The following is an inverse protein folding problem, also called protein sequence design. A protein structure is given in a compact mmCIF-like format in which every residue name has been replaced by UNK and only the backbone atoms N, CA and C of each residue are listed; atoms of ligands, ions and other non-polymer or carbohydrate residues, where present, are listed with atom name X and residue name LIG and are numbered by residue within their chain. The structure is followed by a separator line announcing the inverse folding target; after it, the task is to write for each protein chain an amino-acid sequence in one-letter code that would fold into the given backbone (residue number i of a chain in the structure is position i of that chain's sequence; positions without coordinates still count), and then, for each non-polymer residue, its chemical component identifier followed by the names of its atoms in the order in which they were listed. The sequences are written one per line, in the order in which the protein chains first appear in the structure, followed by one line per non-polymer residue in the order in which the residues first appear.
data_IF_698321753180
#
_entry.id   IF_698321753180
#
_cell.length_a   1.000
_cell.length_b   1.000
_cell.length_c   1.000
_cell.angle_alpha   90.00
_cell.angle_beta   90.00
_cell.angle_gamma   90.00
#
_symmetry.space_group_name_H-M   'P 1'
#
loop_
_entity.id
_entity.type
_entity.pdbx_description
1 polymer ?
#
# COMPACT_ATOMS: atom_id res chain seq x y z
N UNK A 1 9.72 -0.82 -14.33
CA UNK A 1 9.60 -2.14 -13.06
C UNK A 1 8.05 -2.55 -12.33
N UNK A 2 7.77 -2.94 -12.66
CA UNK A 2 5.69 -3.27 -11.79
C UNK A 2 6.66 -3.63 -10.60
N UNK A 3 5.34 -3.07 -9.58
CA UNK A 3 5.53 -2.90 -8.40
C UNK A 3 4.18 -4.09 -7.62
N UNK A 4 3.77 -4.71 -7.01
CA UNK A 4 3.09 -5.36 -6.82
C UNK A 4 2.49 -5.12 -5.16
N UNK A 5 1.53 -4.28 -4.86
CA UNK A 5 1.17 -4.25 -3.80
C UNK A 5 0.31 -5.45 -3.05
N UNK A 6 0.53 -6.09 -2.32
CA UNK A 6 -0.36 -7.56 -2.11
C UNK A 6 -0.31 -7.19 -0.29
N UNK A 7 -1.68 -7.46 -0.14
CA UNK A 7 -1.89 -7.88 1.60
C UNK A 7 -3.01 -8.13 1.85
N UNK A 8 -3.00 -9.22 2.90
CA UNK A 8 -4.45 -9.59 3.51
C UNK A 8 -5.83 -9.18 3.36
N UNK A 9 -7.34 -9.38 2.77
CA UNK A 9 -8.27 -8.11 3.62
C UNK A 9 -8.20 -7.29 4.71
N UNK A 10 -8.21 -6.42 4.84
CA UNK A 10 -8.29 -5.23 5.83
C UNK A 10 -6.99 -4.97 6.33
N UNK A 11 -5.90 -5.64 6.10
CA UNK A 11 -4.70 -5.31 6.59
C UNK A 11 -4.07 -4.26 6.32
N UNK A 12 -5.04 -3.32 5.57
CA UNK A 12 -4.19 -1.87 4.82
C UNK A 12 -3.50 -1.52 3.93
N UNK A 13 -3.73 -3.06 3.12
CA UNK A 13 -2.85 -3.01 1.74
C UNK A 13 -3.50 -1.75 0.57
N UNK A 14 -4.33 -1.43 0.99
CA UNK A 14 -4.90 -0.03 -0.06
C UNK A 14 -3.90 1.20 0.41
N UNK A 15 -3.84 1.38 1.83
CA UNK A 15 -3.20 2.53 2.41
C UNK A 15 -1.82 2.30 1.48
N UNK A 16 -1.58 1.18 1.91
CA UNK A 16 0.22 0.94 1.64
C UNK A 16 0.67 1.33 -0.05
N UNK A 17 -0.52 0.62 -0.45
CA UNK A 17 -0.34 1.06 -2.15
C UNK A 17 -0.47 2.40 -2.50
N UNK A 18 -1.58 3.14 -1.97
CA UNK A 18 -1.81 4.63 -2.03
C UNK A 18 -0.39 5.46 -1.81
N UNK A 19 0.55 4.91 -0.63
CA UNK A 19 1.66 5.51 -0.59
C UNK A 19 2.36 5.43 -1.48
N UNK A 20 3.25 3.86 -1.80
CA UNK A 20 3.37 3.84 -2.85
C UNK A 20 3.34 4.59 -4.36
N UNK A 21 1.76 4.28 -4.47
CA UNK A 21 1.68 5.43 -5.84
C UNK A 21 1.98 6.93 -5.96
N UNK A 22 1.90 7.19 -4.85
CA UNK A 22 2.03 8.67 -4.07
C UNK A 22 3.69 9.15 -4.29
N UNK A 23 4.30 8.03 -4.07
CA UNK A 23 6.06 7.87 -4.07
C UNK A 23 6.45 7.88 -5.49
N UNK A 24 5.64 6.94 -6.63
CA UNK A 24 5.65 7.11 -7.80
C UNK A 24 5.61 7.77 -8.72
N UNK A 25 4.16 8.33 -8.20
CA UNK A 25 3.87 9.76 -9.18
C UNK A 25 4.60 11.00 -8.34
N UNK A 26 5.21 11.13 -7.54
CA UNK A 26 5.96 12.44 -7.09
C UNK A 26 7.44 12.34 -7.73
N UNK A 27 7.88 10.98 -8.11
CA UNK A 27 8.92 10.45 -8.39
C UNK A 27 8.89 10.57 -10.33
N UNK A 28 7.68 11.13 -10.64
CA UNK A 28 8.22 11.40 -12.63
C UNK A 28 7.49 9.68 -12.89
N UNK A 29 6.68 9.03 -12.04
CA UNK A 29 6.38 7.68 -12.67
C UNK A 29 5.15 7.68 -12.75
N UNK A 30 3.89 8.03 -13.19
CA UNK A 30 2.87 8.31 -13.16
C UNK A 30 1.57 7.70 -13.76
N UNK A 31 0.83 6.79 -13.34
CA UNK A 31 -0.48 6.14 -13.34
C UNK A 31 -1.41 6.32 -14.45
N UNK A 32 -2.15 6.82 -15.53
CA UNK A 32 -3.36 7.12 -15.73
C UNK A 32 -4.49 6.81 -15.16
N UNK A 33 -4.40 5.13 -14.31
CA UNK A 33 -5.81 4.79 -13.78
C UNK A 33 -6.02 5.44 -12.83
N UNK A 34 -4.98 6.59 -11.89
CA UNK A 34 -5.66 7.43 -11.05
C UNK A 34 -6.24 8.47 -10.74
N UNK A 35 -7.03 9.11 -12.02
CA UNK A 35 -7.67 10.11 -12.19
C UNK A 35 -8.43 9.96 -13.56
N UNK A 36 -9.91 9.34 -13.09
CA UNK A 36 -10.99 9.50 -14.40
C UNK A 36 -11.88 10.65 -13.55
N UNK A 37 -11.50 12.27 -13.96
CA UNK A 37 -11.72 13.74 -13.57
C UNK A 37 -11.33 13.81 -11.66
N UNK A 38 -10.81 14.61 -11.70
CA UNK A 38 -11.16 15.48 -10.13
C UNK A 38 -12.05 16.27 -10.61
N UNK A 39 -13.66 15.57 -10.51
CA UNK A 39 -14.62 16.31 -9.96
C UNK A 39 -14.40 16.61 -8.69
N UNK A 40 -13.65 18.16 -8.72
CA UNK A 40 -14.44 19.02 -7.48
C UNK A 40 -15.39 18.02 -6.92
N UNK A 41 -15.05 17.42 -5.10
CA UNK A 41 -16.27 16.49 -4.32
C UNK A 41 -17.63 17.71 -4.46
N UNK A 42 -18.59 17.82 -5.46
CA UNK A 42 -19.88 17.51 -5.65
C UNK A 42 -20.75 16.02 -5.71
N UNK A 43 -20.66 15.79 -4.60
CA UNK A 43 -21.86 14.53 -4.25
C UNK A 43 -20.71 12.88 -4.43
N UNK A 44 -19.95 12.47 -4.35
CA UNK A 44 -20.34 11.21 -3.96
C UNK A 44 -19.84 10.64 -2.51
N UNK A 45 -20.93 11.14 -2.16
CA UNK A 45 -21.24 10.55 -0.47
C UNK A 45 -21.99 9.18 -0.71
N UNK A 46 -21.18 8.22 -0.47
CA UNK A 46 -21.62 7.07 0.10
C UNK A 46 -22.44 7.25 0.73
N UNK A 47 -23.99 7.44 0.50
CA UNK A 47 -25.37 7.73 1.21
C UNK A 47 -25.09 7.96 3.02
N UNK A 48 -24.71 8.90 3.56
CA UNK A 48 -23.87 8.87 5.04
C UNK A 48 -25.41 8.16 5.74
N UNK A 49 -26.82 7.36 5.21
CA UNK A 49 -27.52 6.40 6.04
C UNK A 49 -26.72 5.47 6.47
N UNK A 50 -26.36 5.58 7.49
CA UNK A 50 -25.21 4.14 8.32
C UNK A 50 -24.26 4.65 9.22
N UNK A 51 -23.32 5.89 8.61
CA UNK A 51 -22.24 6.77 9.32
C UNK A 51 -23.43 6.91 10.99
N UNK A 52 -22.05 7.17 11.77
CA UNK A 52 -23.27 7.80 13.05
C UNK A 52 -23.28 9.07 13.35
N UNK A 53 -24.77 9.62 13.38
CA UNK A 53 -25.50 10.85 13.18
C UNK A 53 -24.83 11.91 13.75
N UNK A 54 -23.71 11.42 14.40
CA UNK A 54 -22.75 12.17 15.21
C UNK A 54 -21.79 12.84 14.21
N UNK A 55 -21.80 12.40 13.34
CA UNK A 55 -20.17 11.96 12.25
C UNK A 55 -20.09 13.63 11.34
N UNK A 56 -19.37 14.48 11.76
CA UNK A 56 -19.71 15.85 11.30
C UNK A 56 -19.64 15.78 9.78
N UNK A 57 -20.62 16.98 9.01
CA UNK A 57 -20.02 17.15 7.69
C UNK A 57 -19.17 17.17 7.44
N UNK A 58 -18.51 16.42 6.20
CA UNK A 58 -16.92 16.85 5.33
C UNK A 58 -17.16 18.18 5.82
N UNK A 59 -15.58 18.94 6.71
CA UNK A 59 -15.48 20.37 6.36
C UNK A 59 -15.15 20.75 5.37
N UNK A 60 -15.45 22.06 4.85
CA UNK A 60 -14.60 22.76 3.68
C UNK A 60 -13.34 22.76 3.72
N UNK A 61 -12.20 22.37 2.59
CA UNK A 61 -11.30 22.15 2.78
C UNK A 61 -10.59 23.45 3.31
N UNK A 62 -9.03 23.18 3.95
CA UNK A 62 -8.55 24.43 4.76
C UNK A 62 -7.57 24.84 3.32
N UNK A 63 -7.63 26.21 3.40
CA UNK A 63 -6.35 26.63 2.34
C UNK A 63 -5.17 25.61 2.40
N UNK A 64 -4.84 25.72 3.37
CA UNK A 64 -3.58 24.25 3.69
C UNK A 64 -3.83 23.33 2.49
N UNK A 65 -4.81 22.86 2.42
CA UNK A 65 -5.53 21.54 2.15
C UNK A 65 -5.35 21.65 0.40
N UNK A 66 -5.82 22.66 0.02
CA UNK A 66 -6.03 22.91 -1.09
C UNK A 66 -4.94 23.68 -1.72
N UNK A 67 -3.68 24.20 -1.12
CA UNK A 67 -2.17 24.63 -1.69
C UNK A 67 -1.46 22.99 -2.32
N UNK A 68 -1.61 22.45 -0.94
CA UNK A 68 -1.32 20.75 -1.06
C UNK A 68 -1.65 19.90 -2.35
N UNK A 69 -2.83 20.26 -2.95
CA UNK A 69 -3.69 19.35 -3.99
C UNK A 69 -3.11 19.94 -5.13
N UNK A 70 -3.49 21.41 -4.94
CA UNK A 70 -2.93 21.97 -6.37
C UNK A 70 -0.96 21.57 -6.50
N UNK A 71 0.00 21.61 -5.52
CA UNK A 71 1.57 21.27 -5.69
C UNK A 71 1.43 19.93 -6.40
N UNK A 72 0.46 18.97 -5.98
CA UNK A 72 0.62 17.51 -6.34
C UNK A 72 0.60 17.09 -7.65
N UNK A 73 -0.57 17.73 -8.01
CA UNK A 73 -1.06 17.77 -9.11
C UNK A 73 -0.30 18.66 -10.38
N UNK A 74 0.28 19.71 -10.09
CA UNK A 74 1.15 20.15 -10.72
C UNK A 74 2.68 19.41 -10.72
N UNK A 75 3.09 18.66 -10.20
CA UNK A 75 4.28 17.77 -9.92
C UNK A 75 4.06 16.67 -10.90
N UNK A 76 2.94 16.26 -10.89
CA UNK A 76 2.15 14.91 -11.70
C UNK A 76 2.16 15.19 -12.87
N UNK A 77 1.96 16.31 -13.25
CA UNK A 77 1.56 17.00 -14.47
C UNK A 77 2.66 17.01 -15.49
N UNK A 78 4.02 16.52 -14.82
CA UNK A 78 4.85 17.02 -15.25
C UNK A 78 5.68 15.50 -16.14
N UNK A 79 4.78 14.26 -15.90
CA UNK A 79 5.18 13.20 -16.75
C UNK A 79 4.13 13.37 -17.71
N UNK A 80 4.66 12.73 -19.18
CA UNK A 80 4.05 12.13 -20.22
C UNK A 80 3.15 11.44 -20.17
N UNK A 81 1.85 11.21 -20.12
CA UNK A 81 1.24 9.93 -20.34
C UNK A 81 1.40 8.74 -20.74
N UNK A 82 0.74 7.85 -19.83
CA UNK A 82 1.11 6.61 -19.99
C UNK A 82 0.81 5.90 -21.85
N UNK A 83 1.46 4.54 -21.99
CA UNK A 83 0.54 3.52 -23.08
C UNK A 83 -0.67 3.42 -22.56
N UNK A 84 -1.47 3.91 -23.24
CA UNK A 84 -2.97 3.60 -22.78
C UNK A 84 -2.96 1.98 -21.99
N UNK A 85 -3.71 1.56 -21.30
CA UNK A 85 -4.04 0.67 -20.70
C UNK A 85 -5.00 -0.82 -21.55
N UNK A 86 -4.43 -1.78 -21.97
CA UNK A 86 -5.64 -2.69 -22.28
C UNK A 86 -6.92 -2.62 -21.34
N UNK A 87 -8.05 -2.96 -22.30
CA UNK A 87 -9.55 -3.11 -21.49
C UNK A 87 -9.35 -3.64 -20.45
N UNK A 88 -8.81 -5.06 -20.43
CA UNK A 88 -9.35 -6.26 -19.42
C UNK A 88 -8.16 -5.71 -18.36
N UNK A 89 -7.10 -4.81 -18.77
CA UNK A 89 -6.34 -4.37 -17.69
C UNK A 89 -6.70 -3.32 -16.81
N UNK A 90 -7.60 -2.67 -17.49
CA UNK A 90 -8.34 -1.37 -16.72
C UNK A 90 -8.72 -1.41 -15.11
N UNK A 91 -9.12 -0.55 -14.46
CA UNK A 91 -9.30 -0.65 -13.31
C UNK A 91 -10.84 -0.93 -13.32
N UNK A 92 -11.31 -1.30 -12.73
CA UNK A 92 -12.98 -1.58 -12.57
C UNK A 92 -13.50 -0.69 -11.63
N UNK A 93 -12.95 -0.01 -10.99
CA UNK A 93 -13.40 1.41 -10.35
C UNK A 93 -12.18 2.49 -10.44
N UNK A 94 -11.89 2.82 -11.71
CA UNK A 94 -11.20 3.90 -11.83
C UNK A 94 -10.16 4.39 -10.73
N UNK A 95 -9.70 3.75 -9.71
CA UNK A 95 -8.95 4.22 -8.74
C UNK A 95 -7.81 3.26 -8.48
N UNK A 96 -7.66 2.40 -9.01
CA UNK A 96 -6.43 1.26 -8.76
C UNK A 96 -6.00 -0.03 -9.63
N UNK A 97 -5.08 -0.03 -10.39
CA UNK A 97 -4.59 -1.13 -11.27
C UNK A 97 -4.69 -2.39 -10.22
N UNK A 98 -5.61 -3.03 -10.25
CA UNK A 98 -6.29 -3.85 -9.61
C UNK A 98 -6.17 -5.65 -10.10
N UNK A 99 -5.48 -6.02 -9.75
CA UNK A 99 -5.92 -7.90 -10.40
C UNK A 99 -6.37 -8.64 -9.14
N UNK A 100 -7.45 -9.53 -9.12
CA UNK A 100 -7.87 -10.42 -8.33
C UNK A 100 -7.48 -11.70 -8.41
N UNK A 101 -6.74 -11.83 -9.89
CA UNK A 101 -6.62 -13.47 -10.64
C UNK A 101 -4.96 -12.76 -10.95
N UNK A 102 -4.31 -13.98 -10.48
CA UNK A 102 -2.60 -13.48 -10.82
C UNK A 102 -2.49 -14.27 -12.05
N UNK A 103 -1.95 -14.31 -13.40
CA UNK A 103 -2.17 -15.51 -14.43
C UNK A 103 -0.70 -14.75 -14.69
N UNK A 104 0.02 -16.10 -15.40
CA UNK A 104 1.50 -15.25 -15.70
C UNK A 104 1.81 -14.34 -17.15
N UNK A 105 0.48 -14.80 -17.92
CA UNK A 105 0.46 -13.99 -19.18
C UNK A 105 -0.24 -12.36 -18.88
N UNK A 106 -0.53 -12.48 -17.59
CA UNK A 106 -0.88 -10.99 -16.93
C UNK A 106 0.11 -10.42 -16.61
N UNK A 107 1.23 -10.93 -16.03
CA UNK A 107 2.72 -10.33 -15.90
C UNK A 107 3.50 -10.35 -17.13
N UNK A 108 3.51 -11.09 -17.75
CA UNK A 108 3.96 -10.75 -19.18
C UNK A 108 3.61 -9.51 -20.15
N UNK A 109 2.14 -8.82 -20.07
CA UNK A 109 1.81 -7.84 -20.72
C UNK A 109 2.05 -6.97 -19.65
N UNK A 110 2.12 -6.92 -18.77
CA UNK A 110 2.45 -5.60 -17.57
C UNK A 110 4.00 -5.76 -17.94
N UNK A 111 4.76 -6.46 -18.12
CA UNK A 111 6.70 -6.21 -18.24
C UNK A 111 6.61 -5.24 -19.34
N UNK A 112 5.68 -6.07 -20.82
CA UNK A 112 5.52 -5.16 -21.97
C UNK A 112 5.51 -3.51 -21.94
N UNK A 113 4.16 -3.25 -21.02
CA UNK A 113 3.60 -2.08 -21.10
C UNK A 113 4.31 -1.13 -20.28
N UNK A 114 5.25 -1.90 -19.44
CA UNK A 114 6.05 -0.68 -18.30
C UNK A 114 6.88 -0.05 -18.73
N UNK A 115 7.80 -0.63 -19.64
CA UNK A 115 8.98 0.14 -20.08
C UNK A 115 9.62 0.93 -19.07
N UNK A 116 10.40 1.61 -19.35
CA UNK A 116 10.85 2.65 -18.09
C UNK A 116 10.26 3.09 -16.93
N UNK A 117 9.16 2.90 -17.21
CA UNK A 117 8.04 3.54 -15.90
C UNK A 117 8.20 2.43 -14.38
N UNK A 118 7.36 2.91 -13.35
CA UNK A 118 6.89 2.26 -12.26
C UNK A 118 5.77 2.18 -12.45
N UNK A 119 5.03 0.88 -12.72
CA UNK A 119 3.79 -0.05 -12.54
C UNK A 119 3.41 -0.21 -11.02
N UNK A 120 2.59 0.47 -10.84
CA UNK A 120 1.77 -0.42 -9.26
C UNK A 120 0.87 -0.63 -9.51
N UNK A 121 0.97 -2.66 -8.90
CA UNK A 121 -0.67 -2.90 -9.21
C UNK A 121 -1.15 -3.37 -8.02
N UNK A 122 -1.95 -3.30 -7.38
CA UNK A 122 -2.94 -3.57 -6.37
C UNK A 122 -3.42 -5.18 -6.48
N UNK A 123 -3.31 -6.13 -5.50
CA UNK A 123 -4.05 -7.41 -5.50
C UNK A 123 -4.42 -7.93 -4.13
N UNK A 124 -5.16 -9.05 -4.37
CA UNK A 124 -5.35 -9.50 -3.00
C UNK A 124 -5.18 -10.93 -3.24
N UNK A 125 -4.82 -11.73 -4.43
CA UNK A 125 -5.13 -12.94 -5.19
C UNK A 125 -3.69 -13.98 -4.34
N UNK A 126 -3.75 -14.80 -4.34
CA UNK A 126 -2.85 -16.01 -4.26
C UNK A 126 -2.15 -16.07 -5.70
N UNK A 127 -1.09 -16.39 -5.49
CA UNK A 127 0.06 -16.41 -6.40
C UNK A 127 0.46 -17.69 -7.17
N UNK A 128 0.10 -18.44 -8.14
CA UNK A 128 0.01 -19.97 -8.33
C UNK A 128 1.12 -20.63 -8.49
N UNK A 129 2.24 -21.23 -8.55
CA UNK A 129 3.69 -21.87 -8.32
C UNK A 129 4.05 -21.31 -10.11
N UNK A 130 3.05 -21.32 -11.02
CA UNK A 130 3.43 -21.34 -12.33
C UNK A 130 3.74 -19.59 -12.21
N UNK A 131 3.21 -18.65 -11.54
CA UNK A 131 2.84 -16.97 -11.82
C UNK A 131 4.11 -16.65 -10.66
N UNK A 132 4.45 -17.99 -9.97
CA UNK A 132 5.57 -17.32 -9.14
C UNK A 132 6.82 -17.69 -9.87
N UNK A 133 6.65 -18.62 -10.44
CA UNK A 133 8.16 -18.95 -11.51
C UNK A 133 8.17 -17.84 -12.44
N UNK A 134 7.68 -17.67 -13.19
CA UNK A 134 7.21 -16.20 -14.08
C UNK A 134 7.75 -14.97 -13.45
N UNK A 135 6.87 -14.65 -12.14
CA UNK A 135 7.77 -13.64 -10.99
C UNK A 135 9.48 -13.57 -11.01
N UNK A 136 9.98 -15.20 -10.38
CA UNK A 136 11.26 -15.08 -10.27
C UNK A 136 12.00 -14.26 -11.30
N UNK A 137 11.71 -15.06 -12.53
CA UNK A 137 12.32 -14.81 -13.32
C UNK A 137 12.54 -13.26 -13.81
N UNK A 138 11.31 -12.23 -13.85
CA UNK A 138 11.09 -11.50 -13.64
C UNK A 138 12.01 -10.59 -12.67
N UNK A 139 11.93 -11.01 -11.35
CA UNK A 139 12.42 -9.81 -10.49
C UNK A 139 14.41 -10.13 -10.37
N UNK A 140 14.26 -11.77 -11.13
CA UNK A 140 16.35 -12.01 -11.57
C UNK A 140 16.83 -10.56 -11.88
N UNK A 141 15.98 -10.13 -13.04
CA UNK A 141 15.88 -9.18 -14.21
C UNK A 141 15.93 -7.50 -13.76
N UNK A 142 15.22 -7.79 -12.47
CA UNK A 142 14.81 -6.28 -12.30
C UNK A 142 13.48 -5.82 -12.60
N UNK A 143 12.57 -6.65 -13.13
CA UNK A 143 11.70 -6.27 -13.65
C UNK A 143 10.38 -5.69 -12.76
N UNK A 144 10.41 -6.88 -12.30
CA UNK A 144 9.26 -7.17 -11.32
C UNK A 144 10.34 -6.86 -9.16
N UNK A 145 9.03 -6.66 -8.82
CA UNK A 145 9.00 -6.62 -7.03
C UNK A 145 7.81 -6.78 -6.41
N UNK A 146 7.53 -6.64 -5.20
CA UNK A 146 6.48 -6.97 -3.97
C UNK A 146 6.75 -5.78 -2.92
N UNK A 147 5.54 -5.19 -2.34
CA UNK A 147 5.15 -4.71 -1.52
C UNK A 147 3.92 -5.21 -0.60
N UNK A 148 4.45 -6.08 0.47
CA UNK A 148 3.76 -7.30 0.91
C UNK A 148 3.48 -6.39 2.48
N UNK A 149 2.46 -5.60 2.13
CA UNK A 149 1.59 -5.24 3.62
C UNK A 149 0.94 -6.53 4.76
N UNK A 150 0.97 -6.03 5.88
CA UNK A 150 0.84 -7.18 6.84
C UNK A 150 0.42 -6.37 7.77
N UNK A 151 -0.92 -6.82 9.18
CA UNK A 151 -1.05 -6.64 10.35
C UNK A 151 -1.08 -7.59 11.28
N UNK A 152 -1.69 -7.00 12.33
CA UNK A 152 -1.73 -8.18 13.76
C UNK A 152 -3.16 -8.78 13.31
N UNK A 153 -3.02 -10.10 12.88
CA UNK A 153 -4.20 -11.02 12.87
C UNK A 153 -5.50 -10.64 13.40
N UNK A 154 -5.27 -10.87 14.61
CA UNK A 154 -6.04 -10.50 15.71
C UNK A 154 -6.66 -8.96 15.59
N UNK A 155 -5.90 -7.72 14.93
CA UNK A 155 -7.01 -6.76 14.20
C UNK A 155 -7.79 -7.30 13.03
N UNK A 156 -7.02 -7.84 12.20
CA UNK A 156 -7.63 -8.09 10.73
C UNK A 156 -8.85 -8.68 10.84
N UNK A 157 -9.09 -9.80 11.86
CA UNK A 157 -10.84 -10.51 12.43
C UNK A 157 -11.31 -9.12 13.03
N UNK A 158 -11.13 -8.75 14.06
CA UNK A 158 -11.76 -7.37 14.21
C UNK A 158 -12.41 -6.16 13.36
N UNK A 159 -11.31 -6.34 11.86
CA UNK A 159 -11.73 -5.28 11.09
C UNK A 159 -12.83 -6.11 9.98
N UNK A 160 -12.49 -7.48 9.96
CA UNK A 160 -13.45 -8.09 9.23
C UNK A 160 -14.77 -7.97 9.42
N UNK A 161 -14.93 -8.63 10.86
CA UNK A 161 -16.59 -8.62 11.57
C UNK A 161 -17.41 -6.93 11.83
N UNK A 162 -16.24 -5.74 11.51
CA UNK A 162 -17.10 -4.56 11.44
C UNK A 162 -17.29 -4.27 9.89
N UNK A 163 -16.58 -4.77 8.72
CA UNK A 163 -16.85 -4.73 7.50
C UNK A 163 -18.13 -5.53 7.27
N UNK A 164 -18.06 -7.05 7.84
CA UNK A 164 -19.43 -7.88 7.74
C UNK A 164 -20.70 -6.97 7.87
N UNK A 165 -20.55 -6.64 9.44
CA UNK A 165 -21.80 -6.15 9.64
C UNK A 165 -22.28 -4.80 8.94
N UNK A 166 -21.37 -3.97 8.21
CA UNK A 166 -21.76 -2.90 7.88
C UNK A 166 -22.45 -3.49 6.97
N UNK A 167 -21.82 -4.50 5.95
CA UNK A 167 -21.98 -5.10 4.65
C UNK A 167 -23.65 -5.25 4.67
N UNK A 168 -24.24 -5.98 5.86
CA UNK A 168 -25.35 -6.40 5.87
C UNK A 168 -26.23 -5.58 6.19
N UNK A 169 -25.80 -4.80 6.71
CA UNK A 169 -26.44 -3.43 6.93
C UNK A 169 -26.91 -2.77 5.47
N UNK A 170 -26.00 -2.93 4.25
CA UNK A 170 -26.41 -2.47 3.25
C UNK A 170 -26.79 -3.13 1.99
N UNK A 171 -26.95 -4.40 3.07
CA UNK A 171 -27.15 -5.64 1.95
C UNK A 171 -26.13 -5.89 0.64
N UNK A 172 -25.10 -5.46 0.99
CA UNK A 172 -23.80 -6.16 0.45
C UNK A 172 -23.62 -7.35 0.42
N UNK A 173 -22.74 -8.25 -0.16
CA UNK A 173 -22.70 -9.73 -0.24
C UNK A 173 -21.07 -9.46 0.44
N UNK A 174 -20.30 -8.95 -0.12
CA UNK A 174 -18.73 -8.79 0.32
C UNK A 174 -19.00 -9.16 1.91
N UNK A 175 -17.85 -9.93 2.09
CA UNK A 175 -17.55 -10.04 3.98
C UNK A 175 -18.50 -10.71 4.61
N UNK A 176 -19.80 -10.87 4.03
CA UNK A 176 -21.20 -11.04 5.09
C UNK A 176 -21.14 -12.33 5.71
N UNK A 177 -19.90 -13.12 5.37
CA UNK A 177 -19.96 -14.50 5.77
C UNK A 177 -19.31 -14.48 7.33
N UNK A 178 -19.10 -13.30 7.65
CA UNK A 178 -17.93 -12.91 9.24
C UNK A 178 -19.32 -12.70 9.97
N UNK A 179 -19.73 -13.66 10.47
CA UNK A 179 -20.96 -13.63 11.23
C UNK A 179 -20.33 -13.57 13.27
N UNK A 180 -19.58 -14.29 13.13
CA UNK A 180 -19.42 -14.81 14.49
C UNK A 180 -17.29 -14.50 14.11
N UNK A 181 -16.47 -14.43 15.38
CA UNK A 181 -15.01 -13.89 15.44
C UNK A 181 -14.61 -15.70 14.77
N UNK A 182 -14.78 -16.53 15.09
CA UNK A 182 -14.44 -18.17 14.96
C UNK A 182 -14.08 -18.40 12.94
N UNK A 183 -15.35 -17.62 12.28
CA UNK A 183 -15.08 -17.56 10.92
C UNK A 183 -14.24 -16.45 10.57
N UNK A 184 -14.28 -15.50 11.20
CA UNK A 184 -12.94 -14.28 10.75
C UNK A 184 -11.53 -15.20 10.73
N UNK A 185 -11.51 -15.52 11.99
CA UNK A 185 -10.26 -16.60 12.89
C UNK A 185 -9.99 -17.35 11.41
N UNK A 186 -10.84 -18.44 10.73
CA UNK A 186 -10.48 -19.54 10.02
C UNK A 186 -10.38 -18.37 8.51
N UNK A 187 -10.95 -18.01 8.10
CA UNK A 187 -10.51 -16.67 7.14
C UNK A 187 -8.65 -16.01 7.10
N UNK A 188 -8.77 -15.76 8.00
CA UNK A 188 -7.88 -14.97 8.49
C UNK A 188 -6.57 -15.65 8.16
N UNK A 189 -6.69 -17.22 8.97
CA UNK A 189 -5.71 -18.02 8.93
C UNK A 189 -5.79 -18.60 7.31
N UNK A 190 -6.15 -18.57 6.79
CA UNK A 190 -6.71 -19.12 5.15
C UNK A 190 -5.43 -17.77 4.38
N UNK A 191 -5.88 -16.68 4.40
CA UNK A 191 -5.03 -15.68 4.04
C UNK A 191 -4.02 -15.19 4.74
N UNK A 192 -3.29 -15.97 5.95
CA UNK A 192 -1.83 -16.11 6.44
C UNK A 192 -1.24 -16.97 5.73
N UNK A 193 -1.38 -18.11 5.09
CA UNK A 193 -0.67 -19.00 4.53
C UNK A 193 -0.93 -18.48 2.74
N UNK A 194 -1.92 -17.92 2.03
CA UNK A 194 -1.57 -16.95 0.73
C UNK A 194 -0.16 -15.92 1.22
N UNK A 195 -0.49 -15.07 2.56
CA UNK A 195 0.91 -14.28 2.41
C UNK A 195 2.09 -15.08 2.89
N UNK A 196 2.22 -16.39 3.35
CA UNK A 196 3.74 -16.62 3.44
C UNK A 196 4.17 -16.80 2.27
N UNK A 197 3.17 -17.50 1.00
CA UNK A 197 3.46 -17.34 -0.39
C UNK A 197 4.21 -16.52 -0.92
N UNK A 198 3.84 -15.22 -0.27
CA UNK A 198 4.14 -13.67 -0.95
C UNK A 198 5.81 -13.46 -0.42
N UNK A 199 6.06 -13.81 1.14
CA UNK A 199 6.64 -13.81 1.82
C UNK A 199 8.10 -14.57 1.17
N UNK A 200 7.80 -15.48 0.32
CA UNK A 200 8.64 -16.40 -0.22
C UNK A 200 9.56 -15.97 -1.77
N UNK A 201 8.67 -14.66 -2.21
CA UNK A 201 9.03 -13.95 -3.18
C UNK A 201 10.46 -13.17 -3.33
N UNK A 202 11.13 -13.64 -4.33
CA UNK A 202 12.42 -11.97 -4.09
C UNK A 202 11.73 -10.75 -4.33
N UNK A 203 12.97 -9.87 -3.36
CA UNK A 203 12.40 -8.06 -3.96
C UNK A 203 11.09 -8.03 -3.36
N UNK A 204 10.68 -8.23 -2.24
CA UNK A 204 9.80 -8.06 -0.89
C UNK A 204 10.48 -6.66 -0.06
N UNK A 205 9.78 -5.98 -0.25
CA UNK A 205 9.26 -4.83 1.14
C UNK A 205 8.42 -5.84 1.70
N UNK A 206 8.71 -5.48 3.13
CA UNK A 206 7.66 -5.58 4.10
C UNK A 206 6.93 -4.46 4.36
N UNK A 207 6.13 -4.05 4.57
CA UNK A 207 4.95 -3.04 5.00
C UNK A 207 4.38 -3.79 6.19
N UNK A 208 4.72 -2.93 7.40
CA UNK A 208 3.38 -3.24 8.32
C UNK A 208 2.25 -1.81 8.79
N UNK A 209 1.22 -3.17 8.98
CA UNK A 209 -0.23 -1.94 8.48
C UNK A 209 0.23 -0.64 10.18
N UNK A 210 0.66 -0.53 11.18
CA UNK A 210 1.14 0.17 12.39
C UNK A 210 2.22 1.49 11.46
N UNK A 211 3.65 1.10 10.95
CA UNK A 211 3.76 2.00 10.37
C UNK A 211 3.03 2.79 9.30
N UNK A 212 2.39 2.16 8.17
CA UNK A 212 1.71 2.94 7.24
C UNK A 212 1.18 3.70 7.81
N UNK A 213 -0.25 3.44 9.10
CA UNK A 213 -1.40 4.39 9.48
C UNK A 213 -0.21 4.89 10.18
N UNK A 214 0.04 4.74 11.31
CA UNK A 214 0.87 5.89 12.25
C UNK A 214 1.60 6.36 12.61
N UNK A 215 2.66 5.73 11.77
CA UNK A 215 4.31 6.26 11.46
C UNK A 215 4.39 6.43 9.84
N UNK A 216 3.59 7.37 8.95
CA UNK A 216 3.33 7.23 7.38
C UNK A 216 4.80 7.63 7.19
N UNK A 217 5.43 8.65 7.50
CA UNK A 217 6.73 9.19 7.20
C UNK A 217 7.76 8.11 6.87
N UNK A 218 7.62 7.16 7.87
CA UNK A 218 8.65 6.35 8.19
C UNK A 218 8.32 4.89 6.97
N UNK A 219 6.65 4.61 6.36
CA UNK A 219 6.72 4.13 5.45
C UNK A 219 6.92 4.11 4.16
N UNK A 220 7.10 5.84 4.31
CA UNK A 220 7.19 6.24 2.72
C UNK A 220 8.72 6.42 2.40
N UNK A 221 9.43 6.20 3.52
CA UNK A 221 10.92 6.38 3.90
C UNK A 221 11.81 5.47 2.50
N UNK A 222 10.67 4.06 3.37
CA UNK A 222 11.15 2.48 3.04
C UNK A 222 10.99 2.53 1.66
N UNK A 223 9.26 3.26 1.43
CA UNK A 223 9.03 3.07 0.21
C UNK A 223 9.85 3.22 -1.01
N UNK A 224 10.52 4.87 -1.06
CA UNK A 224 11.44 5.58 -1.45
C UNK A 224 12.57 4.59 -1.88
N UNK A 225 13.37 4.43 -0.72
CA UNK A 225 14.44 3.96 -0.74
C UNK A 225 14.52 2.35 -1.17
N UNK A 226 13.56 1.81 -1.34
CA UNK A 226 13.23 0.84 -2.37
C UNK A 226 13.05 0.55 -3.70
N UNK A 227 11.97 1.83 -4.07
CA UNK A 227 12.12 2.27 -5.41
C UNK A 227 13.05 3.60 -5.86
N UNK A 228 14.38 3.57 -5.38
CA UNK A 228 15.27 5.16 -5.67
C UNK A 228 14.54 6.02 -5.88
N UNK A 229 13.55 6.19 -5.65
CA UNK A 229 12.66 7.67 -5.95
C UNK A 229 12.78 8.42 -4.48
N UNK A 230 12.68 10.20 -5.13
CA UNK A 230 12.79 11.23 -4.39
C UNK A 230 11.47 11.82 -4.38
N UNK A 231 10.65 12.30 -3.28
CA UNK A 231 9.32 12.57 -3.12
C UNK A 231 9.38 13.28 -1.66
N UNK A 232 8.33 14.24 -1.60
CA UNK A 232 8.08 14.89 -0.33
C UNK A 232 7.41 14.47 0.69
N UNK A 233 7.68 13.54 1.81
CA UNK A 233 7.00 13.00 2.72
C UNK A 233 5.19 13.46 3.01
N UNK A 234 5.42 14.77 3.16
CA UNK A 234 4.33 15.64 3.49
C UNK A 234 3.06 15.35 1.97
N UNK A 235 3.58 15.87 1.01
CA UNK A 235 2.67 15.45 -0.29
C UNK A 235 2.59 14.17 -0.81
N UNK A 236 3.24 13.08 -0.60
CA UNK A 236 2.92 11.79 -0.55
C UNK A 236 1.69 11.23 0.70
N UNK A 237 2.18 12.01 1.71
CA UNK A 237 1.08 11.69 2.71
C UNK A 237 -0.34 11.93 2.36
N UNK A 238 -0.21 13.60 1.84
CA UNK A 238 -1.44 14.14 1.77
C UNK A 238 -2.31 13.25 0.95
N UNK A 239 -1.96 13.02 -0.61
CA UNK A 239 -2.07 12.27 -1.47
C UNK A 239 -2.61 11.03 -0.96
N UNK A 240 -2.32 10.19 -0.28
CA UNK A 240 -2.60 8.75 0.08
C UNK A 240 -3.71 8.63 1.18
N UNK A 241 -3.95 10.16 1.86
CA UNK A 241 -4.80 10.27 3.17
C UNK A 241 -5.80 11.06 2.64
N UNK A 242 -6.11 12.05 2.07
CA UNK A 242 -6.75 13.23 1.35
C UNK A 242 -7.44 13.27 0.01
N UNK A 243 -6.51 12.66 -1.09
CA UNK A 243 -6.75 12.85 -2.44
C UNK A 243 -7.09 10.89 -2.62
N UNK A 244 -6.06 10.50 -2.45
CA UNK A 244 -6.66 8.82 -2.69
C UNK A 244 -7.66 8.22 -1.76
N UNK A 245 -8.69 7.26 -2.38
CA UNK A 245 -9.35 6.73 -1.78
C UNK A 245 -8.50 5.54 -0.64
N UNK A 246 -9.02 5.84 0.64
CA UNK A 246 -8.77 4.99 1.51
C UNK A 246 -9.93 4.78 2.80
N UNK A 247 -10.26 3.47 2.53
CA UNK A 247 -11.59 3.34 3.66
C UNK A 247 -10.54 2.99 4.84
N UNK A 248 -11.02 4.28 6.14
CA UNK A 248 -10.47 3.69 7.57
C UNK A 248 -11.66 3.19 7.90
N UNK A 249 -11.12 2.26 8.40
CA UNK A 249 -12.74 1.87 9.36
C UNK A 249 -12.43 2.27 10.39
N UNK A 250 -11.53 1.90 11.65
CA UNK A 250 -11.54 2.47 12.99
C UNK A 250 -9.93 3.47 13.21
N UNK A 251 -9.22 2.73 12.26
CA UNK A 251 -7.33 3.26 12.45
C UNK A 251 -7.25 3.42 13.84
N UNK A 252 -7.86 2.40 14.62
CA UNK A 252 -7.00 2.22 16.34
C UNK A 252 -5.61 1.10 16.04
N UNK A 253 -4.36 1.65 16.39
CA UNK A 253 -3.54 0.64 16.73
C UNK A 253 -3.92 -0.56 17.67
N UNK A 254 -3.15 -1.51 17.84
CA UNK A 254 -3.51 -2.70 18.78
C UNK A 254 -5.08 -2.74 19.35
N UNK A 255 -5.97 -2.20 18.34
CA UNK A 255 -7.60 -2.32 18.83
C UNK A 255 -7.57 -3.94 19.41
N UNK A 256 -7.19 -4.75 19.29
CA UNK A 256 -7.31 -6.13 19.66
C UNK A 256 -7.27 -6.10 21.30
N UNK A 257 -6.73 -5.34 21.90
CA UNK A 257 -6.30 -5.31 23.04
C UNK A 257 -7.43 -4.50 23.87
N UNK A 258 -7.97 -3.86 23.61
CA UNK A 258 -9.09 -2.88 24.10
C UNK A 258 -10.67 -3.67 23.73
N UNK A 259 -10.75 -4.52 22.67
CA UNK A 259 -11.91 -4.84 22.15
C UNK A 259 -11.98 -6.21 22.34
N UNK A 260 -11.00 -7.02 22.25
CA UNK A 260 -11.17 -8.79 22.46
C UNK A 260 -10.74 -8.75 24.45
N UNK A 261 -12.22 -9.87 24.99
CA UNK A 261 -11.91 -10.10 26.38
C UNK A 261 -10.44 -10.93 26.36
N UNK A 262 -9.87 -11.53 27.44
CA UNK A 262 -9.14 -12.30 27.52
C UNK A 262 -8.78 -13.69 27.40
N UNK A 263 -9.93 -14.30 27.75
CA UNK A 263 -10.63 -15.63 26.46
C UNK A 263 -10.34 -15.40 25.12
N UNK A 264 -11.00 -13.93 24.44
CA UNK A 264 -10.50 -14.52 23.18
C UNK A 264 -9.47 -13.76 22.75
N UNK A 265 -8.38 -13.02 23.45
CA UNK A 265 -7.13 -12.84 22.76
C UNK A 265 -6.01 -13.85 22.95
N UNK A 266 -6.41 -14.76 24.49
CA UNK A 266 -6.10 -16.03 24.48
C UNK A 266 -5.80 -17.55 23.25
N UNK A 267 -7.33 -17.37 23.31
CA UNK A 267 -7.42 -18.65 21.55
C UNK A 267 -6.96 -17.85 20.86
N UNK A 268 -7.22 -16.18 19.94
CA UNK A 268 -6.84 -15.82 18.73
C UNK A 268 -5.28 -16.03 18.64
N UNK A 269 -4.61 -15.80 19.93
CA UNK A 269 -2.89 -16.10 20.07
C UNK A 269 -2.35 -17.12 19.56
N UNK A 270 -3.46 -18.22 20.25
CA UNK A 270 -3.10 -19.75 20.16
C UNK A 270 -2.96 -19.86 18.92
N UNK A 271 -4.19 -19.63 18.37
CA UNK A 271 -4.23 -19.66 16.72
C UNK A 271 -3.83 -19.23 15.88
N UNK A 272 -3.12 -18.12 15.85
CA UNK A 272 -1.96 -17.30 15.22
C UNK A 272 -0.60 -17.67 15.74
N UNK A 273 -0.36 -18.01 16.70
CA UNK A 273 1.15 -18.44 17.36
C UNK A 273 2.28 -18.01 16.38
N UNK A 274 2.44 -19.29 15.53
CA UNK A 274 3.11 -18.64 14.46
C UNK A 274 3.27 -17.80 13.55
N UNK A 275 2.76 -17.01 13.25
CA UNK A 275 2.56 -15.91 12.66
C UNK A 275 3.11 -14.46 13.62
N UNK A 276 2.26 -14.70 14.82
CA UNK A 276 2.85 -13.83 15.73
C UNK A 276 4.18 -13.75 16.52
N UNK A 277 4.52 -14.83 16.22
CA UNK A 277 5.95 -14.98 16.83
C UNK A 277 7.27 -14.65 15.89
N UNK A 278 6.50 -15.37 14.63
CA UNK A 278 7.38 -14.61 13.03
C UNK A 278 7.56 -13.18 12.83
N UNK A 279 6.58 -12.43 13.02
CA UNK A 279 6.31 -10.86 13.00
C UNK A 279 6.91 -9.97 14.18
N UNK A 280 7.16 -10.93 15.13
CA UNK A 280 7.19 -10.08 16.43
C UNK A 280 6.17 -9.53 17.08
N UNK A 281 4.54 -9.30 16.50
CA UNK A 281 3.45 -8.92 17.44
C UNK A 281 3.21 -9.57 18.83
N UNK A 282 4.46 -10.44 18.85
CA UNK A 282 3.30 -11.49 20.59
C UNK A 282 4.51 -10.34 21.68
N UNK A 283 5.44 -9.75 21.52
CA UNK A 283 6.47 -8.71 21.74
C UNK A 283 6.04 -6.91 21.93
N UNK A 284 4.60 -6.90 21.63
CA UNK A 284 3.96 -5.46 21.88
C UNK A 284 4.67 -4.77 20.62
N UNK A 285 5.29 -4.90 19.71
CA UNK A 285 5.46 -4.36 18.39
C UNK A 285 6.16 -4.92 17.72
N UNK A 286 6.01 -5.22 16.03
CA UNK A 286 6.85 -5.65 14.95
C UNK A 286 8.15 -4.78 15.18
N UNK A 287 9.47 -5.33 15.98
CA UNK A 287 10.78 -4.16 15.90
C UNK A 287 10.84 -4.35 14.16
N UNK A 288 10.79 -3.84 13.59
CA UNK A 288 10.95 -4.15 11.89
C UNK A 288 12.33 -4.45 11.89
N UNK A 289 12.16 -5.81 11.95
CA UNK A 289 13.72 -6.72 11.91
C UNK A 289 13.62 -7.47 10.65
N UNK A 290 14.92 -6.38 9.51
CA UNK A 290 14.87 -6.57 8.01
C UNK A 290 15.59 -7.87 8.12
N UNK A 291 16.57 -8.68 9.53
CA UNK A 291 16.64 -9.79 9.98
C UNK A 291 15.62 -10.80 9.57
N UNK A 292 14.77 -10.80 9.75
CA UNK A 292 13.32 -12.26 9.75
C UNK A 292 12.98 -12.41 8.58
N UNK A 293 13.52 -11.46 7.37
CA UNK A 293 13.12 -12.41 5.76
C UNK A 293 14.52 -11.86 5.01
N UNK A 294 15.61 -11.78 5.64
CA UNK A 294 17.39 -11.31 5.52
C UNK A 294 17.53 -12.82 4.50
N UNK A 295 16.64 -14.08 4.44
CA UNK A 295 17.50 -15.06 3.75
C UNK A 295 16.89 -15.31 2.32
N UNK A 296 16.64 -14.10 1.42
CA UNK A 296 16.20 -14.08 0.43
C UNK A 296 16.76 -12.70 -0.94
N UNK A 297 17.92 -12.75 -0.82
CA UNK A 297 18.59 -12.60 -1.93
C UNK A 297 19.65 -11.11 -1.81
N UNK A 298 20.46 -10.73 -2.53
CA UNK A 298 21.59 -9.39 -2.83
C UNK A 298 21.43 -8.64 -2.22
N UNK A 299 20.83 -8.14 -0.84
CA UNK A 299 20.52 -6.30 -0.38
C UNK A 299 21.98 -6.13 -0.04
N UNK A 300 23.30 -6.01 -0.16
CA UNK A 300 24.05 -5.04 0.27
C UNK A 300 25.87 -4.64 -1.10
N UNK A 301 24.82 -4.19 -1.71
CA UNK A 301 26.06 -3.03 -2.93
C UNK A 301 24.84 -2.21 -2.54
N UNK A 302 24.39 -0.98 -1.94
CA UNK A 302 24.23 0.02 -1.84
C UNK A 302 25.82 0.80 -2.59
N UNK A 303 25.65 0.58 -3.98
CA UNK A 303 26.48 1.77 -4.61
C UNK A 303 26.01 3.10 -4.33
N UNK A 304 26.81 3.19 -3.35
CA UNK A 304 26.44 5.05 -2.70
C UNK A 304 26.51 5.60 -4.38
N UNK A 305 24.52 6.25 -4.52
CA UNK A 305 24.11 7.16 -5.23
C UNK A 305 25.41 8.31 -5.27
N UNK A 306 26.55 8.43 -6.34
CA UNK A 306 27.33 9.61 -6.07
C UNK A 306 26.33 10.99 -5.75
N UNK A 307 27.05 11.56 -4.80
CA UNK A 307 26.81 12.93 -4.11
C UNK A 307 26.80 13.91 -5.71
N UNK A 308 25.13 14.98 -6.13
CA UNK A 308 25.05 15.06 -7.17
C UNK A 308 26.20 16.40 -7.55
N UNK A 309 26.46 16.14 -8.94
CA UNK A 309 27.61 17.16 -9.34
C UNK A 309 27.33 18.08 -8.29
N UNK A 310 28.84 18.43 -8.23
CA UNK A 310 28.56 19.88 -6.81
C UNK A 310 28.53 21.08 -8.30
N UNK A 311 26.92 21.42 -8.13
CA UNK A 311 26.73 22.79 -8.57
C UNK A 311 28.18 23.65 -8.63
N UNK A 312 28.73 23.26 -10.05
CA UNK A 312 29.93 24.57 -10.24
C UNK A 312 29.30 25.65 -9.83
N UNK A 313 29.90 26.49 -8.71
CA UNK A 313 30.23 28.01 -7.92
C UNK A 313 31.20 28.61 -8.97
N UNK A 314 30.35 28.74 -10.77
CA UNK A 314 30.86 29.97 -10.92
C UNK A 314 30.27 30.97 -10.66
N UNK A 315 30.91 31.50 -9.47
CA UNK A 315 30.75 32.90 -9.31
C UNK A 315 31.93 33.64 -9.01
N UNK A 316 32.69 34.24 -9.87
CA UNK A 316 33.38 35.37 -10.44
C UNK A 316 33.25 36.09 -9.47
N UNK A 317 34.03 36.93 -8.18
CA UNK A 317 34.20 37.46 -7.66
C UNK A 317 35.05 38.70 -8.56
N UNK A 318 34.56 39.65 -8.17
CA UNK A 318 35.57 41.00 -9.00
C UNK A 318 36.13 40.74 -8.00
N UNK A 319 37.11 41.28 -7.96
CA UNK A 319 38.96 42.16 -7.46
C UNK A 319 38.41 43.15 -6.53
N UNK A 320 38.45 43.57 -5.34
CA UNK A 320 38.46 44.84 -5.34
C UNK A 320 39.60 46.18 -5.66
N UNK A 321 39.53 47.36 -5.88
CA UNK A 321 41.17 47.98 -6.26
C UNK A 321 41.90 48.44 -5.23
N UNK A 322 43.27 48.89 -5.48
CA UNK A 322 43.97 48.90 -4.38
C UNK A 322 43.61 50.68 -4.04
#
# INVERSE_FOLDING_TARGET
MIVFSYGIPKSGSTLAYQLAAGVAALGGHWQPCHWPELRMPGRFVMPARGLDPASKPIRAWSPKTHLMTLAFQFAARRTPPGPEMPPDLRPLSGRALFLETLRPEDLHRLVALTGDRILLVKTHGEPSPEWMATYREFAARGLVRAHVNHRDPRDICLALMDAARLHRVFGLAEFSEYEQLEQAVAGVDRHLKELALWCELPRILHLDYDTCAFRPHQAIDLIKADLGLRAPNALVRHYATRLAFTQRNKAVADRHRRELDHRQVARMTEAFLPYLRQTGYLAGRPAIRPEIFAKTGPAARAQAWPPPPAAERDATRPTPPA
#
